data_IF_906110286928
#
_entry.id   IF_906110286928
#
_cell.length_a   1.000
_cell.length_b   1.000
_cell.length_c   1.000
_cell.angle_alpha   90.00
_cell.angle_beta   90.00
_cell.angle_gamma   90.00
#
_symmetry.space_group_name_H-M   'P 1'
#
loop_
_entity.id
_entity.type
_entity.pdbx_description
1 polymer ?
#
# COMPACT_ATOMS: atom_id res chain seq x y z
N UNK A 1 25.97 -36.34 19.74
CA UNK A 1 26.15 -35.17 18.36
C UNK A 1 24.71 -34.41 17.73
N UNK A 2 24.58 -33.30 18.68
CA UNK A 2 22.95 -32.89 17.85
C UNK A 2 23.49 -31.61 16.94
N UNK A 3 22.88 -31.67 15.30
CA UNK A 3 23.70 -31.10 14.80
C UNK A 3 22.42 -29.39 15.04
N UNK A 4 23.39 -28.56 16.06
CA UNK A 4 22.60 -27.27 15.86
C UNK A 4 22.03 -26.30 14.19
N UNK A 5 20.60 -26.86 14.00
CA UNK A 5 20.29 -26.30 12.56
C UNK A 5 20.88 -24.36 12.22
N UNK A 6 21.44 -24.06 12.50
CA UNK A 6 21.36 -22.17 12.98
C UNK A 6 20.34 -21.89 11.49
N UNK A 7 19.04 -21.22 12.01
CA UNK A 7 18.62 -20.75 11.13
C UNK A 7 18.54 -19.57 10.22
N UNK A 8 19.91 -19.59 9.46
CA UNK A 8 20.38 -18.90 8.79
C UNK A 8 19.75 -18.05 7.88
N UNK A 9 19.33 -16.60 8.29
CA UNK A 9 19.07 -15.80 7.48
C UNK A 9 18.96 -15.47 6.40
N UNK A 10 18.11 -15.58 5.22
CA UNK A 10 18.21 -15.19 4.14
C UNK A 10 17.98 -13.85 3.46
N UNK A 11 17.69 -12.89 4.46
CA UNK A 11 17.51 -11.72 4.49
C UNK A 11 18.40 -10.95 4.39
N UNK A 12 18.96 -10.13 3.22
CA UNK A 12 20.42 -8.93 3.41
C UNK A 12 19.58 -7.41 4.20
N UNK A 13 18.35 -7.70 3.86
CA UNK A 13 17.70 -6.15 4.57
C UNK A 13 16.68 -6.27 5.70
N UNK A 14 17.01 -6.13 6.74
CA UNK A 14 15.69 -5.76 7.73
C UNK A 14 14.71 -4.93 7.27
N UNK A 15 13.46 -5.77 7.52
CA UNK A 15 12.34 -5.30 7.19
C UNK A 15 11.88 -4.09 8.36
N UNK A 16 10.86 -3.56 8.30
CA UNK A 16 10.10 -2.43 9.52
C UNK A 16 8.84 -2.36 8.94
N UNK A 17 8.11 -2.25 10.43
CA UNK A 17 6.91 -1.97 10.38
C UNK A 17 6.91 -0.69 9.96
N UNK A 18 5.78 -0.58 8.46
CA UNK A 18 5.40 0.72 8.29
C UNK A 18 3.87 1.39 9.41
N UNK A 19 3.62 2.53 8.88
CA UNK A 19 2.56 3.34 9.89
C UNK A 19 1.17 2.45 9.06
N UNK A 20 0.03 2.52 9.68
CA UNK A 20 -1.29 2.32 9.02
C UNK A 20 -1.75 2.88 7.73
N UNK A 21 -1.38 4.23 7.43
CA UNK A 21 -1.38 4.87 6.21
C UNK A 21 -0.87 4.52 5.39
N UNK A 22 -0.08 4.02 5.14
CA UNK A 22 1.09 3.34 4.41
C UNK A 22 0.44 2.35 3.06
N UNK A 23 0.84 3.07 1.88
CA UNK A 23 -0.22 2.60 1.00
C UNK A 23 0.49 1.96 -0.32
N UNK A 24 0.37 1.32 -1.10
CA UNK A 24 0.99 1.26 -2.48
C UNK A 24 -0.04 1.06 -3.58
N UNK A 25 0.21 1.49 -4.64
CA UNK A 25 -0.62 1.19 -6.35
C UNK A 25 -0.02 0.48 -6.42
N UNK A 26 -0.32 -0.51 -7.32
CA UNK A 26 0.38 -1.78 -8.66
C UNK A 26 0.28 -1.23 -9.98
N UNK A 27 0.57 -0.44 -11.33
CA UNK A 27 0.64 -0.50 -12.34
C UNK A 27 0.93 -1.35 -13.37
N UNK A 28 0.25 -1.89 -14.58
CA UNK A 28 -0.10 -0.60 -15.32
C UNK A 28 -1.89 -0.91 -15.98
N UNK A 29 -2.87 -1.96 -15.66
CA UNK A 29 -4.08 -1.93 -16.33
C UNK A 29 -5.15 -2.19 -15.23
N UNK A 30 -5.19 -2.33 -14.21
CA UNK A 30 -5.81 -2.32 -12.90
C UNK A 30 -5.19 -1.90 -11.71
N UNK A 31 -4.73 -0.48 -11.75
CA UNK A 31 -4.37 0.22 -10.11
C UNK A 31 -5.01 -0.48 -9.03
N UNK A 32 -4.50 -1.53 -8.81
CA UNK A 32 -4.16 -2.26 -7.50
C UNK A 32 -3.76 -1.76 -6.32
N UNK A 33 -4.83 -1.33 -5.19
CA UNK A 33 -4.24 -0.29 -4.08
C UNK A 33 -4.17 -1.56 -3.16
N UNK A 34 -3.22 -1.30 -2.27
CA UNK A 34 -2.89 -1.92 -1.53
C UNK A 34 -2.20 -1.73 -0.16
N UNK A 35 -2.78 -1.89 1.25
CA UNK A 35 -2.15 -1.58 2.36
C UNK A 35 -0.14 -2.14 2.66
N UNK A 36 0.79 -1.53 2.82
CA UNK A 36 1.89 -2.41 3.25
C UNK A 36 1.45 -2.64 4.56
N UNK A 37 2.53 -3.52 4.86
CA UNK A 37 3.06 -4.30 6.15
C UNK A 37 3.93 -3.99 6.58
N UNK A 38 4.58 -3.82 5.89
CA UNK A 38 6.31 -3.73 6.42
C UNK A 38 7.58 -3.91 4.93
N UNK A 39 8.41 -3.04 5.29
CA UNK A 39 9.11 -2.25 4.04
C UNK A 39 10.47 -2.52 4.40
N UNK A 40 11.75 -2.75 3.23
CA UNK A 40 13.03 -2.66 3.12
C UNK A 40 13.57 -1.71 2.06
N UNK A 41 14.60 -1.49 2.38
CA UNK A 41 15.71 -0.62 0.96
C UNK A 41 15.69 -1.83 0.04
N UNK A 42 15.00 -2.80 0.00
CA UNK A 42 15.21 -3.70 -1.37
C UNK A 42 13.44 -4.31 -1.41
N UNK A 43 12.89 -4.12 -1.05
CA UNK A 43 11.10 -4.19 -1.48
C UNK A 43 10.28 -4.46 -0.22
N UNK A 44 9.17 -4.81 -0.15
CA UNK A 44 7.82 -4.68 0.72
C UNK A 44 6.65 -5.77 0.49
N UNK A 45 6.02 -5.68 1.73
CA UNK A 45 5.30 -6.42 1.59
C UNK A 45 4.00 -5.78 1.36
N UNK A 46 2.51 -6.18 1.13
CA UNK A 46 1.42 -5.74 0.73
C UNK A 46 0.25 -6.33 0.95
N UNK A 47 -1.12 -5.85 1.31
CA UNK A 47 -1.86 -6.40 1.03
C UNK A 47 -3.09 -5.71 0.24
N UNK A 48 -3.58 -6.78 -0.59
CA UNK A 48 -4.60 -5.72 -1.55
C UNK A 48 -5.84 -6.42 -1.81
N UNK A 49 -7.08 -6.03 -2.51
CA UNK A 49 -8.34 -7.05 -2.22
C UNK A 49 -8.12 -7.21 -3.71
N UNK A 50 -8.58 -8.65 -4.03
CA UNK A 50 -8.62 -9.44 -5.33
C UNK A 50 -9.82 -9.72 -6.10
N UNK A 51 -9.64 -8.75 -7.41
CA UNK A 51 -11.12 -8.68 -7.62
C UNK A 51 -10.92 -9.27 -8.71
N UNK A 52 -10.00 -10.52 -9.21
CA UNK A 52 -10.52 -11.47 -9.92
C UNK A 52 -9.78 -10.93 -11.71
N UNK A 53 -8.77 -10.37 -11.39
CA UNK A 53 -8.28 -9.72 -13.09
C UNK A 53 -6.83 -10.80 -13.09
N UNK A 54 -6.45 -11.12 -13.63
CA UNK A 54 -5.52 -12.33 -13.74
C UNK A 54 -4.12 -11.58 -14.39
N UNK A 55 -4.26 -10.26 -14.13
CA UNK A 55 -3.00 -9.40 -14.69
C UNK A 55 -1.89 -9.06 -13.96
N UNK A 56 -1.77 -9.22 -12.48
CA UNK A 56 -0.08 -8.50 -12.03
C UNK A 56 0.96 -9.15 -12.17
N UNK A 57 1.25 -8.58 -13.81
CA UNK A 57 2.61 -8.61 -14.29
C UNK A 57 3.15 -7.25 -14.40
N UNK A 58 2.39 -6.03 -13.44
CA UNK A 58 2.75 -5.03 -13.02
C UNK A 58 4.88 -4.99 -12.81
N UNK A 59 5.33 -4.21 -13.53
CA UNK A 59 7.00 -3.39 -13.32
C UNK A 59 6.75 -2.57 -12.42
N UNK A 60 5.74 -1.54 -12.38
CA UNK A 60 5.90 -0.25 -11.60
C UNK A 60 5.15 0.03 -10.54
N UNK A 61 5.05 0.62 -9.36
CA UNK A 61 4.72 0.70 -8.33
C UNK A 61 5.10 2.31 -7.47
N UNK A 62 3.53 2.66 -7.48
CA UNK A 62 3.87 3.78 -6.30
C UNK A 62 3.63 3.60 -4.77
N UNK A 63 4.09 4.24 -4.24
CA UNK A 63 3.97 4.04 -2.45
C UNK A 63 3.39 5.64 -2.18
N UNK A 64 2.52 5.67 -1.14
CA UNK A 64 2.29 7.03 -0.46
C UNK A 64 1.81 6.77 1.28
N UNK A 65 2.34 7.80 1.84
CA UNK A 65 1.90 7.78 3.39
C UNK A 65 0.73 8.91 3.34
N UNK A 66 -0.94 8.45 3.63
CA UNK A 66 -1.90 9.54 3.53
C UNK A 66 -1.76 10.52 4.47
N UNK A 67 -1.14 10.39 5.35
CA UNK A 67 -1.00 12.05 6.62
C UNK A 67 -0.01 12.37 6.06
N UNK A 68 1.23 12.04 6.05
CA UNK A 68 2.75 12.49 5.70
C UNK A 68 3.17 13.05 4.95
N UNK A 69 2.13 13.39 3.19
CA UNK A 69 2.44 13.64 2.31
C UNK A 69 3.90 13.39 1.44
N UNK A 70 3.95 12.16 2.23
CA UNK A 70 5.25 11.09 1.81
C UNK A 70 4.83 10.82 -0.21
N UNK A 71 5.18 10.45 -1.11
CA UNK A 71 4.99 10.03 -1.99
C UNK A 71 6.23 9.91 -2.85
N UNK A 72 6.27 8.18 -3.21
CA UNK A 72 7.35 7.84 -4.42
C UNK A 72 6.92 6.85 -5.31
N UNK A 73 7.27 7.53 -6.41
CA UNK A 73 6.40 6.73 -7.91
C UNK A 73 7.24 6.49 -8.72
N UNK A 74 7.07 5.18 -9.92
CA UNK A 74 7.56 4.63 -10.63
C UNK A 74 8.38 3.81 -10.01
N UNK A 75 8.34 3.11 -8.71
CA UNK A 75 9.41 2.26 -8.32
C UNK A 75 9.27 0.93 -9.39
N UNK A 76 10.77 0.52 -10.19
CA UNK A 76 10.36 -0.74 -10.66
C UNK A 76 10.84 -1.63 -9.91
N UNK A 77 9.25 -2.65 -9.95
CA UNK A 77 9.00 -3.81 -8.96
C UNK A 77 9.11 -5.18 -9.47
N UNK A 78 9.17 -6.28 -8.86
CA UNK A 78 9.01 -7.85 -9.13
C UNK A 78 8.35 -8.34 -7.93
N UNK A 79 6.90 -8.66 -8.66
CA UNK A 79 6.54 -9.74 -7.72
C UNK A 79 7.65 -10.79 -7.40
N UNK A 80 7.50 -11.10 -6.14
CA UNK A 80 8.67 -12.40 -5.93
C UNK A 80 7.73 -13.29 -5.09
N UNK A 81 6.50 -13.08 -4.39
CA UNK A 81 5.57 -13.81 -3.70
C UNK A 81 4.26 -13.28 -3.88
N UNK A 82 2.90 -14.19 -3.73
CA UNK A 82 1.76 -13.94 -3.84
C UNK A 82 0.96 -14.64 -3.54
N UNK A 83 -0.01 -14.89 -1.95
CA UNK A 83 -0.57 -15.64 -1.76
C UNK A 83 -2.08 -15.00 -1.25
N UNK A 84 -3.13 -16.10 -1.60
CA UNK A 84 -4.31 -15.50 -0.72
C UNK A 84 -4.72 -15.77 0.20
N UNK A 85 -5.04 -14.75 0.90
CA UNK A 85 -5.75 -14.75 2.26
C UNK A 85 -6.57 -14.59 2.75
N UNK A 86 -7.40 -15.61 2.79
CA UNK A 86 -9.15 -15.70 2.95
C UNK A 86 -9.60 -15.20 4.01
N UNK A 87 -10.05 -14.08 3.99
CA UNK A 87 -10.65 -13.11 4.99
C UNK A 87 -12.16 -13.45 4.90
N UNK A 88 -12.97 -12.18 5.58
CA UNK A 88 -14.32 -11.82 6.21
C UNK A 88 -14.40 -10.91 5.93
N UNK A 89 -15.31 -10.12 5.58
CA UNK A 89 -15.94 -8.58 5.85
C UNK A 89 -16.65 -8.56 7.43
N UNK A 90 -16.83 -7.84 7.54
CA UNK A 90 -17.60 -6.77 8.65
C UNK A 90 -19.16 -7.61 8.56
N UNK A 91 -19.76 -7.77 7.52
CA UNK A 91 -20.76 -8.69 6.85
C UNK A 91 -20.93 -9.87 6.74
N UNK A 92 -19.91 -10.67 7.26
CA UNK A 92 -19.39 -12.29 6.80
C UNK A 92 -19.14 -12.59 5.78
N UNK A 93 -19.40 -11.77 4.41
CA UNK A 93 -19.05 -11.90 2.98
C UNK A 93 -17.60 -12.44 2.90
N UNK A 94 -17.29 -13.38 1.97
CA UNK A 94 -16.21 -13.68 2.04
C UNK A 94 -15.46 -12.14 0.76
N UNK A 95 -14.31 -12.57 1.43
CA UNK A 95 -13.44 -11.21 0.47
C UNK A 95 -12.18 -12.07 0.42
N UNK A 96 -11.63 -12.24 -0.71
CA UNK A 96 -10.34 -12.59 -1.11
C UNK A 96 -9.39 -11.14 -1.22
N UNK A 97 -8.50 -11.45 0.09
CA UNK A 97 -6.97 -10.42 0.33
C UNK A 97 -5.87 -11.38 -0.32
N UNK A 98 -5.39 -10.70 -0.85
CA UNK A 98 -4.06 -11.47 -1.30
C UNK A 98 -2.62 -10.33 -0.48
N UNK A 99 -1.73 -11.55 -0.20
CA UNK A 99 -0.81 -11.03 0.40
C UNK A 99 0.39 -10.58 -0.62
N UNK A 100 0.91 -9.95 -1.70
CA UNK A 100 1.51 -9.83 -1.95
C UNK A 100 3.00 -9.44 -1.87
N UNK A 101 4.48 -9.77 -2.35
CA UNK A 101 5.67 -9.57 -1.74
C UNK A 101 6.07 -9.01 -2.83
N UNK A 102 7.00 -7.95 -3.26
CA UNK A 102 7.88 -7.30 -4.29
C UNK A 102 9.20 -7.06 -3.66
N UNK A 103 10.29 -7.31 -4.87
CA UNK A 103 11.29 -7.12 -4.99
C UNK A 103 11.56 -5.82 -5.53
N UNK A 104 12.26 -4.67 -5.01
CA UNK A 104 12.66 -3.23 -5.92
C UNK A 104 13.81 -3.47 -7.17
N UNK A 105 13.22 -2.98 -7.71
CA UNK A 105 14.25 -3.11 -9.22
C UNK A 105 15.64 -2.24 -9.25
N UNK A 106 16.26 -2.03 -10.29
CA UNK A 106 17.20 -0.61 -10.38
C UNK A 106 16.68 0.84 -9.72
N UNK A 107 16.55 1.16 -8.98
CA UNK A 107 16.15 2.67 -8.08
C UNK A 107 17.06 3.48 -8.76
N UNK A 108 16.30 5.00 -9.07
CA UNK A 108 17.53 5.61 -9.14
C UNK A 108 17.92 6.72 -7.96
N UNK A 109 18.61 7.48 -8.15
CA UNK A 109 19.14 8.18 -6.99
C UNK A 109 17.99 9.11 -6.58
N UNK A 110 17.82 9.51 -6.83
CA UNK A 110 16.35 10.57 -6.30
C UNK A 110 15.46 9.44 -5.68
N UNK A 111 14.57 8.34 -6.15
CA UNK A 111 14.24 7.06 -5.28
C UNK A 111 15.02 6.79 -4.01
N UNK A 112 16.51 6.72 -4.50
CA UNK A 112 17.16 6.19 -3.17
C UNK A 112 17.05 7.47 -2.29
N UNK A 113 17.72 7.89 -2.60
CA UNK A 113 17.49 9.71 -1.84
C UNK A 113 16.17 9.64 -0.74
N UNK A 114 15.15 9.12 -1.29
CA UNK A 114 13.79 9.75 -0.84
C UNK A 114 12.81 8.38 0.28
N UNK A 115 14.22 7.05 -0.39
CA UNK A 115 13.61 5.66 0.42
C UNK A 115 14.63 5.99 1.66
N UNK A 116 16.14 6.59 2.05
CA UNK A 116 16.98 6.95 2.76
C UNK A 116 15.98 7.77 3.87
N UNK A 117 15.02 8.56 3.11
CA UNK A 117 14.61 9.73 4.43
C UNK A 117 12.86 8.64 5.06
N UNK A 118 12.63 7.86 4.02
CA UNK A 118 11.51 6.87 4.28
C UNK A 118 11.95 5.74 5.57
N UNK A 119 13.05 5.07 5.51
CA UNK A 119 13.52 3.72 6.55
C UNK A 119 13.87 4.69 7.42
N UNK A 120 14.04 4.20 8.69
CA UNK A 120 14.10 4.61 10.16
C UNK A 120 15.39 3.95 10.12
N UNK A 121 16.46 4.53 10.34
CA UNK A 121 18.04 4.03 10.78
C UNK A 121 18.19 3.69 12.02
N UNK A 122 16.80 3.68 12.66
CA UNK A 122 16.92 3.03 14.02
C UNK A 122 16.11 1.59 14.02
N UNK A 123 16.36 0.56 14.69
CA UNK A 123 15.89 -0.60 14.87
C UNK A 123 14.56 -0.55 15.41
N UNK A 124 14.22 0.54 16.41
CA UNK A 124 13.41 0.34 17.50
C UNK A 124 12.25 0.68 16.43
N UNK A 125 11.58 0.91 15.50
CA UNK A 125 10.46 1.02 14.66
C UNK A 125 9.48 2.52 14.90
N UNK A 126 9.30 2.54 13.86
CA UNK A 126 8.38 3.66 13.84
C UNK A 126 9.06 5.47 13.38
N UNK A 127 8.40 5.43 11.70
CA UNK A 127 8.44 6.62 11.11
C UNK A 127 7.56 7.68 12.76
N UNK A 128 8.51 8.76 13.35
CA UNK A 128 7.93 9.70 13.87
C UNK A 128 9.20 10.26 13.77
N UNK A 129 10.07 10.44 12.56
CA UNK A 129 11.21 11.29 12.45
C UNK A 129 10.79 12.60 11.56
N UNK A 130 10.78 13.63 12.68
CA UNK A 130 10.49 14.74 11.77
C UNK A 130 11.51 15.16 10.79
N UNK A 131 11.92 14.48 10.35
CA UNK A 131 12.58 14.57 9.04
C UNK A 131 12.12 14.27 7.71
N UNK A 132 11.23 13.56 7.45
CA UNK A 132 10.22 13.10 6.66
C UNK A 132 9.89 14.22 5.67
N UNK A 133 9.64 14.90 6.93
CA UNK A 133 9.16 16.69 6.31
C UNK A 133 9.87 17.55 5.64
N UNK A 134 11.68 16.87 5.52
CA UNK A 134 12.42 18.16 5.27
C UNK A 134 13.24 17.43 3.30
N UNK A 135 12.90 16.18 3.63
CA UNK A 135 12.98 15.91 2.32
C UNK A 135 11.38 15.87 1.43
N UNK A 136 10.66 16.16 1.74
CA UNK A 136 9.97 16.78 0.68
C UNK A 136 9.69 17.96 0.31
N UNK A 137 10.51 19.07 0.74
CA UNK A 137 10.88 20.46 0.19
C UNK A 137 11.74 21.03 -0.68
N UNK A 138 12.60 19.93 -0.95
CA UNK A 138 13.29 19.78 -1.66
C UNK A 138 13.54 19.51 -3.11
N UNK A 139 12.03 18.83 -3.27
CA UNK A 139 11.39 18.21 -4.92
C UNK A 139 10.06 18.99 -4.92
N UNK A 140 9.75 20.36 -5.93
CA UNK A 140 8.64 20.49 -6.18
C UNK A 140 7.60 19.50 -7.46
N UNK A 141 7.03 19.10 -6.77
CA UNK A 141 5.88 18.40 -7.56
C UNK A 141 4.18 19.11 -6.64
N UNK A 142 3.98 20.21 -6.44
CA UNK A 142 2.39 20.26 -5.53
C UNK A 142 1.43 19.75 -6.67
N UNK A 143 1.46 18.14 -7.18
CA UNK A 143 -0.23 17.57 -7.13
C UNK A 143 -0.65 17.48 -5.78
N UNK A 144 -0.95 18.59 -5.38
CA UNK A 144 -2.27 19.03 -4.05
C UNK A 144 -3.27 17.71 -4.37
N UNK A 145 -3.14 16.35 -3.65
CA UNK A 145 -4.43 16.09 -3.29
C UNK A 145 -6.03 16.69 -2.55
N UNK A 146 -6.07 17.55 -3.32
CA UNK A 146 -7.54 18.27 -2.44
C UNK A 146 -7.68 17.19 -1.83
N UNK A 147 -7.89 17.21 -0.47
CA UNK A 147 -8.87 16.82 0.14
C UNK A 147 -10.20 17.09 -0.29
N UNK A 148 -10.65 15.97 -0.67
CA UNK A 148 -11.94 15.99 -1.18
C UNK A 148 -12.72 15.67 -0.04
N UNK A 149 -13.40 17.08 0.48
CA UNK A 149 -14.19 17.24 1.63
C UNK A 149 -15.28 16.06 1.09
N UNK A 150 -15.71 15.40 2.09
CA UNK A 150 -17.28 14.27 1.98
C UNK A 150 -18.19 15.31 1.96
N UNK A 151 -18.80 16.08 1.27
CA UNK A 151 -19.51 17.06 1.79
C UNK A 151 -21.14 16.15 1.46
N UNK A 152 -21.98 16.48 2.79
CA UNK A 152 -22.69 16.36 3.15
C UNK A 152 -24.01 15.61 2.65
N UNK A 153 -23.89 16.63 1.39
CA UNK A 153 -24.95 16.66 0.24
C UNK A 153 -24.96 15.19 -0.26
N UNK A 154 -23.91 14.50 -0.45
CA UNK A 154 -24.53 12.88 -1.26
C UNK A 154 -25.46 11.70 0.12
N UNK A 155 -25.73 12.18 1.16
CA UNK A 155 -26.35 11.03 1.53
C UNK A 155 -27.62 10.70 1.44
N UNK A 156 -28.20 12.16 0.88
CA UNK A 156 -29.60 12.64 0.23
C UNK A 156 -29.97 11.57 -1.03
N UNK A 157 -28.81 11.33 -2.11
CA UNK A 157 -28.72 10.95 -3.18
C UNK A 157 -29.21 9.15 -3.29
N UNK A 158 -28.55 8.27 -1.94
CA UNK A 158 -28.48 7.10 -1.25
C UNK A 158 -30.15 6.86 -0.43
N UNK A 159 -30.67 7.88 0.15
CA UNK A 159 -32.08 7.60 0.28
C UNK A 159 -32.98 7.53 -0.50
N UNK A 160 -32.58 8.28 -2.24
CA UNK A 160 -33.49 8.61 -2.59
C UNK A 160 -33.82 7.09 -3.50
N UNK A 161 -32.56 6.56 -3.64
CA UNK A 161 -33.18 5.11 -4.56
C UNK A 161 -33.59 4.08 -3.36
N UNK A 162 -33.71 4.02 -2.19
CA UNK A 162 -34.49 3.81 -1.02
C UNK A 162 -35.91 3.46 -1.20
N UNK A 163 -36.46 4.60 -1.52
CA UNK A 163 -37.68 5.06 -1.76
C UNK A 163 -38.45 4.67 -3.38
N UNK A 164 -37.52 4.15 -4.39
CA UNK A 164 -38.14 3.72 -5.45
C UNK A 164 -38.40 2.15 -5.26
N UNK A 165 -37.31 1.23 -4.42
CA UNK A 165 -37.66 0.28 -4.67
C UNK A 165 -38.57 -0.23 -3.91
N UNK A 166 -39.35 0.36 -2.97
CA UNK A 166 -39.87 0.01 -1.98
C UNK A 166 -41.59 0.35 -2.63
N UNK A 167 -41.62 0.76 -3.92
CA UNK A 167 -43.04 1.10 -4.77
C UNK A 167 -43.17 0.14 -5.68
N UNK A 168 -42.37 -0.86 -5.97
CA UNK A 168 -42.32 -1.94 -7.11
C UNK A 168 -42.79 -3.64 -6.72
N UNK A 169 -43.38 -3.56 -5.22
CA UNK A 169 -43.70 -4.83 -4.26
C UNK A 169 -45.48 -4.57 -3.86
N UNK A 170 -46.59 -4.08 -4.67
CA UNK A 170 -47.63 -4.47 -4.63
C UNK A 170 -48.32 -5.14 -6.20
N UNK A 171 -48.64 -6.15 -6.15
CA UNK A 171 -49.11 -6.61 -7.44
C UNK A 171 -50.19 -7.94 -6.36
#
# INVERSE_FOLDING_TARGET
>A
MSIIKEFISRRKNKRFKVPNDAFAILRPNSATLGQILNMSTGGLAFNYIDNGEDEYKSKLMDIFLAEDGFYMDKLPVRTVFDEKINSYSNDGSAITINRCRVQFGELSQKQIDKMKCFIPSNPRGYLQDRRAKSCNRSGDNRRSYKRHEFKETDKRKVEDRRIIERRTIRI
#
